data_IF_213779582620
#
_entry.id   IF_213779582620
#
_cell.length_a   1.000
_cell.length_b   1.000
_cell.length_c   1.000
_cell.angle_alpha   90.00
_cell.angle_beta   90.00
_cell.angle_gamma   90.00
#
_symmetry.space_group_name_H-M   'P 1'
#
loop_
_entity.id
_entity.type
_entity.pdbx_description
1 polymer ?
#
# COMPACT_ATOMS: atom_id res chain seq x y z
N UNK A 1 16.12 -38.38 -3.52
CA UNK A 1 16.28 -37.10 -3.11
C UNK A 1 15.74 -36.89 -1.70
N UNK A 2 15.76 -36.88 -0.26
CA UNK A 2 15.18 -37.19 0.56
C UNK A 2 14.93 -35.64 0.95
N UNK A 3 15.66 -35.02 0.76
CA UNK A 3 16.23 -33.46 0.77
C UNK A 3 14.57 -33.08 0.36
N UNK A 4 13.92 -33.10 -1.19
CA UNK A 4 12.93 -32.34 -1.50
C UNK A 4 11.52 -32.30 -0.87
N UNK A 5 12.08 -34.34 -0.92
CA UNK A 5 10.46 -34.78 0.31
C UNK A 5 10.16 -34.21 1.52
N UNK A 6 11.24 -33.87 2.31
CA UNK A 6 11.23 -33.15 3.31
C UNK A 6 10.98 -31.65 3.23
N UNK A 7 11.34 -30.90 2.23
CA UNK A 7 11.02 -29.78 2.16
C UNK A 7 9.73 -29.48 1.74
N UNK A 8 9.25 -30.16 0.94
CA UNK A 8 7.43 -29.93 0.50
C UNK A 8 7.05 -30.41 2.01
N UNK A 9 7.31 -31.80 2.68
CA UNK A 9 6.35 -31.70 3.86
C UNK A 9 6.59 -30.84 4.90
N UNK A 10 7.62 -30.69 5.46
CA UNK A 10 7.97 -29.02 6.60
C UNK A 10 7.32 -27.50 5.71
N UNK A 11 7.17 -27.22 4.29
CA UNK A 11 6.21 -26.52 4.13
C UNK A 11 4.48 -26.18 4.15
N UNK A 12 4.29 -27.63 3.72
CA UNK A 12 2.68 -27.84 3.80
C UNK A 12 2.58 -27.77 5.49
N UNK A 13 3.50 -28.39 6.18
CA UNK A 13 3.04 -28.66 7.63
C UNK A 13 2.57 -26.92 8.17
N UNK A 14 3.78 -25.92 7.91
CA UNK A 14 3.56 -24.81 8.19
C UNK A 14 2.62 -24.33 7.46
N UNK A 15 2.22 -24.84 6.52
CA UNK A 15 0.97 -24.20 6.10
C UNK A 15 -0.72 -24.50 6.85
N UNK A 16 -0.69 -25.61 7.44
CA UNK A 16 -1.63 -26.26 8.22
C UNK A 16 -1.31 -25.09 9.21
N UNK A 17 -0.57 -25.19 9.77
CA UNK A 17 -0.31 -24.57 11.20
C UNK A 17 -0.48 -23.11 11.07
N UNK A 18 -0.91 -22.33 10.07
CA UNK A 18 -1.26 -20.93 9.86
C UNK A 18 -0.43 -20.05 10.17
N UNK A 19 1.14 -20.77 10.79
CA UNK A 19 1.98 -19.31 10.82
C UNK A 19 2.99 -19.04 9.77
N UNK A 20 2.15 -18.21 8.76
CA UNK A 20 2.60 -17.72 8.03
C UNK A 20 3.79 -16.83 7.89
N UNK A 21 3.72 -16.12 9.00
CA UNK A 21 4.77 -15.00 9.41
C UNK A 21 5.50 -15.32 9.71
N UNK A 22 6.21 -16.54 10.53
CA UNK A 22 7.59 -17.26 10.97
C UNK A 22 8.00 -17.88 9.51
N UNK A 23 7.34 -18.48 8.58
CA UNK A 23 7.73 -19.18 7.94
C UNK A 23 8.38 -18.03 6.61
N UNK A 24 7.76 -16.63 7.06
CA UNK A 24 7.95 -15.82 6.17
C UNK A 24 9.53 -15.24 6.32
N UNK A 25 9.84 -14.93 7.80
CA UNK A 25 10.66 -14.68 8.18
C UNK A 25 12.00 -15.43 8.42
N UNK A 26 11.50 -16.73 8.26
CA UNK A 26 12.56 -17.79 8.18
C UNK A 26 13.03 -18.30 6.14
N UNK A 27 12.09 -17.90 5.52
CA UNK A 27 12.97 -17.86 4.16
C UNK A 27 13.30 -16.88 3.73
N UNK A 28 13.12 -15.34 4.84
CA UNK A 28 14.13 -14.07 4.79
C UNK A 28 15.23 -14.31 4.48
N UNK A 29 15.16 -14.99 5.87
CA UNK A 29 16.94 -15.53 6.63
C UNK A 29 17.74 -16.37 5.86
N UNK A 30 16.72 -17.40 5.32
CA UNK A 30 17.90 -17.79 4.52
C UNK A 30 17.75 -17.96 3.03
N UNK A 31 17.63 -16.79 2.48
CA UNK A 31 17.46 -16.48 0.98
C UNK A 31 18.76 -15.91 0.31
N UNK A 32 18.90 -16.70 -1.04
CA UNK A 32 19.86 -16.81 -1.48
C UNK A 32 20.61 -15.19 -1.99
N UNK A 33 19.88 -14.89 -2.58
CA UNK A 33 19.18 -13.19 -3.02
C UNK A 33 19.20 -11.88 -2.55
N UNK A 34 19.84 -10.95 -2.55
CA UNK A 34 18.57 -9.60 -1.76
C UNK A 34 17.23 -9.85 -2.18
N UNK A 35 16.98 -9.75 -4.04
CA UNK A 35 16.15 -9.75 -4.55
C UNK A 35 15.11 -10.88 -3.37
N UNK A 36 15.39 -11.89 -3.33
CA UNK A 36 14.47 -13.12 -2.82
C UNK A 36 14.12 -12.77 -1.13
N UNK A 37 15.11 -12.36 -0.67
CA UNK A 37 15.16 -11.46 0.66
C UNK A 37 14.00 -10.33 0.65
N UNK A 38 13.97 -9.64 -0.58
CA UNK A 38 13.43 -8.19 -0.60
C UNK A 38 11.36 -8.89 -0.14
N UNK A 39 11.43 -10.10 -1.54
CA UNK A 39 10.13 -10.21 -2.12
C UNK A 39 9.47 -10.88 -0.35
N UNK A 40 10.18 -11.67 0.54
CA UNK A 40 9.92 -12.19 1.32
C UNK A 40 9.31 -11.12 2.57
N UNK A 41 10.31 -10.27 2.47
CA UNK A 41 10.30 -8.95 3.58
C UNK A 41 8.78 -8.27 3.22
N UNK A 42 8.67 -8.43 2.25
CA UNK A 42 7.39 -7.60 0.91
C UNK A 42 6.02 -8.58 1.25
N UNK A 43 5.95 -9.21 1.78
CA UNK A 43 5.50 -10.89 1.83
C UNK A 43 5.05 -10.66 3.66
N UNK A 44 5.98 -10.69 3.80
CA UNK A 44 5.32 -10.47 5.59
C UNK A 44 4.73 -8.80 6.26
N UNK A 45 5.30 -7.92 5.59
CA UNK A 45 4.35 -6.54 5.55
C UNK A 45 3.26 -6.86 5.23
N UNK A 46 2.86 -7.31 4.14
CA UNK A 46 1.18 -7.91 3.67
C UNK A 46 0.55 -8.73 4.62
N UNK A 47 1.24 -8.97 5.44
CA UNK A 47 0.22 -10.05 6.43
C UNK A 47 0.51 -8.82 7.74
N UNK A 48 0.83 -8.17 7.92
CA UNK A 48 0.28 -7.14 9.24
C UNK A 48 -1.44 -6.60 9.45
N UNK A 49 -1.24 -6.13 10.59
CA UNK A 49 -3.06 -5.97 10.54
C UNK A 49 -3.07 -4.34 9.61
N UNK A 50 -1.79 -3.85 9.42
CA UNK A 50 -2.38 -2.34 8.35
C UNK A 50 -1.37 -2.36 7.09
N UNK A 51 -1.83 -3.65 6.32
CA UNK A 51 -0.83 -3.41 4.96
C UNK A 51 0.13 -2.65 4.46
N UNK A 52 -0.54 -1.56 4.20
CA UNK A 52 0.04 -0.10 3.77
C UNK A 52 1.10 0.29 4.66
N UNK A 53 0.59 0.68 5.92
CA UNK A 53 1.86 1.13 7.09
C UNK A 53 2.74 0.22 7.28
N UNK A 54 2.76 -1.33 6.96
CA UNK A 54 4.25 -2.09 6.85
C UNK A 54 4.80 -1.73 5.42
N UNK A 55 4.04 -1.54 4.68
CA UNK A 55 4.77 -1.31 3.55
C UNK A 55 5.92 0.12 3.64
N UNK A 56 4.98 1.29 3.90
CA UNK A 56 5.56 2.69 4.33
C UNK A 56 6.92 2.35 5.22
N UNK A 57 6.80 1.76 5.96
CA UNK A 57 8.05 1.06 7.18
C UNK A 57 8.98 0.39 6.31
N UNK A 58 8.79 -0.52 5.74
CA UNK A 58 9.35 -1.07 4.80
C UNK A 58 10.53 -0.14 3.71
N UNK A 59 9.67 0.63 3.27
CA UNK A 59 10.71 1.72 2.32
C UNK A 59 11.43 2.32 3.23
N UNK A 60 11.78 2.57 4.50
CA UNK A 60 12.18 3.28 5.54
C UNK A 60 11.37 4.79 6.04
N UNK A 61 10.53 5.17 5.39
CA UNK A 61 9.78 5.72 5.92
C UNK A 61 8.68 5.48 7.42
N UNK A 62 10.02 5.70 8.46
CA UNK A 62 9.34 5.30 9.64
C UNK A 62 8.77 6.55 10.22
N UNK A 63 7.84 6.43 11.06
CA UNK A 63 7.20 7.77 12.26
C UNK A 63 8.20 8.34 12.84
N UNK A 64 9.02 9.86 12.28
CA UNK A 64 9.35 10.60 13.00
C UNK A 64 8.62 11.15 13.80
N UNK A 65 7.85 10.10 14.51
CA UNK A 65 7.11 11.06 16.13
C UNK A 65 7.93 12.06 16.54
N UNK A 66 9.09 11.42 16.84
CA UNK A 66 9.76 12.53 18.12
C UNK A 66 10.29 13.41 17.30
N UNK A 67 10.85 13.63 15.66
CA UNK A 67 11.58 15.11 15.44
C UNK A 67 10.01 15.49 15.40
N UNK A 68 9.03 15.24 14.87
CA UNK A 68 7.70 15.81 14.63
C UNK A 68 7.28 16.53 16.14
N UNK A 69 7.21 15.87 17.36
CA UNK A 69 7.51 16.27 18.23
C UNK A 69 8.29 17.67 19.15
N UNK A 70 9.62 17.25 18.70
CA UNK A 70 10.67 18.22 18.40
C UNK A 70 9.92 19.77 18.09
N UNK A 71 9.85 19.25 16.56
CA UNK A 71 9.21 21.01 15.99
C UNK A 71 7.69 21.40 16.26
N UNK A 72 7.27 20.52 16.85
CA UNK A 72 6.19 21.21 17.15
C UNK A 72 6.38 22.17 19.00
N UNK A 73 7.18 21.36 19.27
CA UNK A 73 7.32 22.03 21.26
C UNK A 73 8.39 23.60 20.51
N UNK A 74 9.02 23.65 19.35
CA UNK A 74 10.01 24.66 18.80
C UNK A 74 8.96 25.17 18.49
N UNK A 75 7.65 25.06 17.89
CA UNK A 75 6.72 26.21 17.73
C UNK A 75 5.73 26.62 18.82
N UNK A 76 6.07 26.35 19.82
CA UNK A 76 4.82 26.47 21.12
C UNK A 76 3.77 25.68 21.07
N UNK A 77 3.80 24.94 20.10
CA UNK A 77 2.32 24.36 20.30
C UNK A 77 2.00 22.80 21.45
N UNK A 78 3.01 22.71 21.99
CA UNK A 78 2.80 21.62 22.40
C UNK A 78 2.74 21.61 24.14
N UNK A 79 1.39 22.18 24.35
CA UNK A 79 1.20 21.82 25.90
C UNK A 79 0.73 20.98 26.48
N UNK A 80 1.67 20.03 27.34
CA UNK A 80 1.61 19.15 27.51
C UNK A 80 0.04 19.21 28.54
N UNK A 81 -0.68 17.95 28.14
CA UNK A 81 -1.98 17.77 28.93
C UNK A 81 -1.45 17.17 30.66
N UNK A 82 -1.50 17.96 31.65
CA UNK A 82 -1.71 17.74 33.02
C UNK A 82 -2.25 16.78 33.29
N UNK A 83 -2.31 15.98 34.03
CA UNK A 83 -3.23 15.16 34.55
C UNK A 83 -3.94 15.75 35.88
N UNK A 84 -5.35 15.54 35.42
CA UNK A 84 -6.33 15.72 36.33
C UNK A 84 -7.82 14.72 36.41
N UNK A 85 -6.85 13.89 37.03
CA UNK A 85 -7.84 12.71 37.94
C UNK A 85 -9.25 13.43 38.93
N UNK A 86 -10.07 13.81 38.37
CA UNK A 86 -11.36 13.78 39.00
C UNK A 86 -12.59 13.28 38.10
N UNK A 87 -13.06 12.26 38.26
CA UNK A 87 -14.88 12.16 37.48
C UNK A 87 -15.48 12.70 37.97
N UNK A 88 -16.33 13.39 36.54
CA UNK A 88 -17.81 14.37 36.77
C UNK A 88 -18.17 13.45 35.31
N UNK A 89 -19.78 13.75 35.09
CA UNK A 89 -20.23 12.61 33.77
C UNK A 89 -20.34 13.59 32.26
N UNK A 90 -20.44 12.77 31.62
CA UNK A 90 -20.25 13.12 29.59
C UNK A 90 -21.28 14.83 29.52
N UNK A 91 -21.21 15.20 29.17
CA UNK A 91 -21.89 16.70 27.88
C UNK A 91 -20.82 16.42 26.67
N UNK A 92 -22.52 16.98 26.12
CA UNK A 92 -22.09 16.66 24.90
C UNK A 92 -21.21 17.67 23.51
N UNK A 93 -21.16 17.02 22.69
CA UNK A 93 -19.93 17.06 21.44
C UNK A 93 -19.36 18.31 20.96
N UNK A 94 -20.59 19.49 21.33
CA UNK A 94 -20.01 20.91 21.06
C UNK A 94 -19.33 21.48 21.62
N UNK A 95 -19.23 21.45 22.85
CA UNK A 95 -17.98 22.09 23.71
C UNK A 95 -16.48 22.05 23.76
N UNK A 96 -16.01 21.04 22.64
CA UNK A 96 -14.63 20.60 22.39
C UNK A 96 -14.23 21.51 21.09
N UNK A 97 -14.69 22.38 20.59
CA UNK A 97 -14.23 23.06 19.30
C UNK A 97 -13.96 23.87 19.74
N UNK A 98 -14.56 24.65 20.52
CA UNK A 98 -14.40 26.15 21.44
C UNK A 98 -13.00 26.06 22.43
N UNK A 99 -13.13 25.17 23.19
CA UNK A 99 -11.57 24.63 23.62
C UNK A 99 -9.96 24.87 22.74
N UNK A 100 -10.57 24.42 21.91
CA UNK A 100 -9.17 24.30 20.56
C UNK A 100 -8.96 25.84 20.05
N UNK A 101 -10.20 26.09 19.76
CA UNK A 101 -9.70 27.42 19.28
C UNK A 101 -9.41 29.25 20.37
N UNK A 102 -9.67 28.54 21.89
CA UNK A 102 -8.93 29.67 23.00
C UNK A 102 -7.46 28.92 22.92
N UNK A 103 -7.33 27.56 23.22
CA UNK A 103 -5.95 27.38 23.26
C UNK A 103 -5.08 27.79 21.86
N UNK A 104 -5.05 27.84 20.78
CA UNK A 104 -4.37 28.32 20.03
C UNK A 104 -4.65 30.33 20.35
N UNK A 105 -5.03 30.45 20.58
CA UNK A 105 -5.22 32.23 20.76
C UNK A 105 -4.15 32.08 22.24
N UNK A 106 -4.45 32.11 23.19
CA UNK A 106 -3.52 31.85 24.62
C UNK A 106 -2.36 31.75 24.22
N UNK A 107 -1.61 31.22 23.17
CA UNK A 107 0.06 30.85 23.04
C UNK A 107 0.73 32.11 22.68
N UNK A 108 -0.16 33.29 22.44
CA UNK A 108 0.96 34.14 21.85
C UNK A 108 0.30 35.61 22.61
N UNK A 109 1.16 35.80 23.90
CA UNK A 109 0.77 36.65 24.70
C UNK A 109 1.09 37.94 23.97
N UNK A 110 1.23 38.57 23.47
CA UNK A 110 1.51 39.95 22.55
C UNK A 110 0.63 39.71 21.34
N UNK A 111 -0.26 39.32 20.97
CA UNK A 111 -1.15 39.04 20.35
C UNK A 111 -2.34 39.02 20.55
N UNK A 112 -2.82 40.52 19.93
CA UNK A 112 -3.98 41.23 20.10
C UNK A 112 -5.11 40.91 21.04
N UNK A 113 -4.94 41.35 22.21
CA UNK A 113 -6.18 41.44 22.97
C UNK A 113 -7.71 41.08 22.31
N UNK A 114 -8.25 41.81 20.95
CA UNK A 114 -8.99 41.85 20.43
C UNK A 114 -9.73 40.30 20.25
N UNK A 115 -8.25 38.86 19.47
CA UNK A 115 -8.79 37.61 19.44
C UNK A 115 -9.02 36.72 20.75
N UNK A 116 -8.46 37.40 21.94
CA UNK A 116 -8.62 36.96 23.30
C UNK A 116 -10.17 37.22 23.91
N UNK A 117 -10.27 38.22 23.37
CA UNK A 117 -11.78 38.73 23.85
C UNK A 117 -12.91 38.17 22.90
N UNK A 118 -12.88 37.97 21.53
CA UNK A 118 -13.67 36.98 20.59
C UNK A 118 -13.71 36.14 21.21
N UNK A 119 -13.03 35.27 21.59
CA UNK A 119 -13.09 34.01 22.01
C UNK A 119 -13.82 33.71 23.53
N UNK A 120 -13.28 34.47 24.15
CA UNK A 120 -13.56 34.49 25.71
C UNK A 120 -15.22 35.17 26.06
N UNK A 121 -15.91 36.36 25.37
CA UNK A 121 -17.28 36.73 25.68
C UNK A 121 -18.10 36.61 24.80
N UNK A 122 -18.63 35.49 24.56
CA UNK A 122 -19.94 35.77 24.46
C UNK A 122 -21.04 36.59 24.60
N UNK A 123 -20.91 37.81 24.27
CA UNK A 123 -22.12 38.38 24.31
C UNK A 123 -21.59 39.64 25.53
N UNK A 124 -20.77 39.65 25.95
CA UNK A 124 -19.92 40.66 26.88
C UNK A 124 -19.46 42.08 25.71
N UNK A 125 -20.26 43.07 26.49
CA UNK A 125 -19.86 44.82 26.11
C UNK A 125 -18.09 44.73 26.59
N UNK A 126 -17.46 44.96 25.12
CA UNK A 126 -15.95 45.52 25.68
C UNK A 126 -15.73 46.66 25.22
N UNK A 127 -14.43 47.17 25.49
CA UNK A 127 -14.04 48.33 25.54
C UNK A 127 -13.36 48.82 23.70
N UNK A 128 -13.63 47.80 23.04
CA UNK A 128 -12.86 47.59 21.48
C UNK A 128 -13.94 47.75 20.58
N UNK A 129 -14.58 48.94 20.65
CA UNK A 129 -15.48 49.13 19.36
C UNK A 129 -14.88 48.23 17.89
N UNK A 130 -16.49 47.49 18.03
CA UNK A 130 -16.25 46.68 16.79
C UNK A 130 -16.86 47.63 15.21
N UNK A 131 -15.83 47.92 14.27
CA UNK A 131 -15.91 48.88 13.30
C UNK A 131 -16.38 48.26 12.40
N UNK A 132 -17.59 48.47 12.15
CA UNK A 132 -18.00 47.43 10.47
C UNK A 132 -17.29 48.66 9.08
N UNK A 133 -17.15 49.67 9.22
CA UNK A 133 -16.99 50.64 8.73
C UNK A 133 -16.02 51.72 9.29
N UNK A 134 -14.90 52.25 9.02
CA UNK A 134 -14.65 53.48 9.62
C UNK A 134 -13.99 54.58 8.05
N UNK A 135 -14.13 54.43 7.17
CA UNK A 135 -13.89 55.34 6.08
C UNK A 135 -12.64 55.17 5.46
N UNK A 136 -11.89 54.00 5.94
CA UNK A 136 -10.50 54.48 5.33
C UNK A 136 -10.51 53.03 4.21
N UNK A 137 -11.49 52.47 4.55
CA UNK A 137 -11.82 50.95 3.55
C UNK A 137 -11.66 51.41 2.24
N UNK A 138 -10.77 50.46 1.38
CA UNK A 138 -10.92 50.35 -0.29
C UNK A 138 -11.66 50.00 -0.50
N UNK A 139 -11.85 50.23 -2.13
CA UNK A 139 -13.10 49.53 -2.44
C UNK A 139 -13.45 47.91 -2.64
N UNK A 140 -12.38 47.41 -2.56
CA UNK A 140 -12.23 45.85 -2.04
C UNK A 140 -12.70 45.75 -1.21
N UNK A 141 -12.09 46.09 0.02
CA UNK A 141 -12.63 46.27 1.42
C UNK A 141 -13.71 45.91 1.69
N UNK A 142 -14.43 47.77 1.14
CA UNK A 142 -15.72 47.11 1.41
C UNK A 142 -17.03 46.63 0.31
N UNK A 143 -16.56 46.12 -0.43
CA UNK A 143 -17.40 44.81 -1.18
C UNK A 143 -17.02 43.22 -0.63
N UNK A 144 -16.35 43.54 -0.10
CA UNK A 144 -16.05 41.99 1.01
C UNK A 144 -16.34 42.19 1.83
N UNK A 145 -16.38 43.36 2.79
CA UNK A 145 -17.16 43.61 4.20
C UNK A 145 -18.66 43.15 3.40
N UNK A 146 -19.43 43.63 2.62
CA UNK A 146 -20.85 43.80 2.16
C UNK A 146 -21.37 42.60 1.85
N UNK A 147 -20.80 41.64 1.22
CA UNK A 147 -20.69 40.15 0.99
C UNK A 147 -20.58 39.54 2.12
N UNK A 148 -19.86 39.84 3.03
CA UNK A 148 -19.99 39.09 4.11
C UNK A 148 -21.29 39.29 5.04
N UNK A 149 -21.79 40.72 5.45
CA UNK A 149 -22.68 40.86 6.12
C UNK A 149 -24.46 40.11 5.48
N UNK A 150 -24.33 39.82 4.04
CA UNK A 150 -25.09 39.65 3.39
C UNK A 150 -25.16 37.63 3.43
N UNK A 151 -23.86 37.25 3.90
CA UNK A 151 -23.48 35.77 3.40
C UNK A 151 -23.17 35.69 2.07
N UNK A 152 -22.94 36.36 1.17
CA UNK A 152 -22.52 36.26 0.04
C UNK A 152 -21.20 35.60 -0.49
N UNK A 153 -20.95 34.66 0.45
CA UNK A 153 -19.81 34.10 0.76
C UNK A 153 -18.68 34.03 -1.17
N UNK A 154 -19.25 33.59 -2.25
CA UNK A 154 -19.12 33.81 -3.43
C UNK A 154 -18.44 34.73 -4.18
N UNK A 155 -18.81 35.97 -3.47
CA UNK A 155 -18.70 37.06 -4.35
C UNK A 155 -18.03 38.05 -3.19
N UNK A 156 -18.04 37.20 -1.89
CA UNK A 156 -16.72 37.82 -1.35
C UNK A 156 -15.05 37.16 -1.82
N UNK A 157 -15.77 36.04 -1.99
CA UNK A 157 -13.90 35.11 -2.39
C UNK A 157 -13.94 36.20 -3.91
N UNK A 158 -14.37 35.88 -4.56
CA UNK A 158 -14.14 36.50 -6.03
C UNK A 158 -13.50 37.95 -5.96
N UNK A 159 -13.83 38.62 -4.80
CA UNK A 159 -13.36 39.82 -4.52
C UNK A 159 -11.74 39.48 -4.44
N UNK A 160 -11.80 38.90 -3.53
CA UNK A 160 -10.69 38.40 -2.34
C UNK A 160 -9.53 37.88 -3.10
N UNK A 161 -9.93 36.73 -4.06
CA UNK A 161 -8.92 36.41 -5.21
C UNK A 161 -8.83 37.13 -6.45
N UNK A 162 -9.61 38.53 -6.33
CA UNK A 162 -9.16 39.25 -7.55
C UNK A 162 -8.02 39.91 -6.86
N UNK A 163 -8.01 40.41 -5.92
CA UNK A 163 -7.35 41.64 -5.06
C UNK A 163 -5.67 40.48 -4.59
N UNK A 164 -5.67 39.46 -4.94
CA UNK A 164 -4.48 38.24 -4.72
C UNK A 164 -4.41 38.43 -3.26
N UNK A 165 -5.32 38.21 -2.02
CA UNK A 165 -5.50 38.31 -0.93
C UNK A 165 -5.48 36.70 -0.44
N UNK A 166 -4.94 35.77 -0.80
CA UNK A 166 -5.69 34.18 -1.08
C UNK A 166 -5.69 34.12 0.29
N UNK A 167 -4.85 34.42 1.53
CA UNK A 167 -5.26 33.84 2.95
C UNK A 167 -6.31 34.20 3.53
N UNK A 168 -7.61 35.50 3.15
CA UNK A 168 -8.53 35.66 3.49
C UNK A 168 -9.49 34.98 2.57
N UNK A 169 -9.30 34.81 1.23
CA UNK A 169 -9.70 33.80 0.33
C UNK A 169 -9.90 32.63 1.01
N UNK A 170 -9.04 31.96 1.48
CA UNK A 170 -9.28 30.36 1.78
C UNK A 170 -10.29 30.55 3.08
N UNK A 171 -10.11 31.35 4.04
CA UNK A 171 -11.39 31.33 5.02
C UNK A 171 -12.07 32.10 4.59
N UNK A 172 -12.43 33.03 3.84
CA UNK A 172 -13.90 33.28 3.12
C UNK A 172 -14.85 31.95 2.08
N UNK A 173 -13.84 31.02 1.51
CA UNK A 173 -14.36 29.99 0.85
C UNK A 173 -14.75 28.51 1.84
N UNK A 174 -13.82 29.26 3.05
CA UNK A 174 -14.25 28.11 4.24
C UNK A 174 -15.90 28.58 4.52
N UNK A 175 -16.08 29.25 5.10
CA UNK A 175 -17.69 29.52 4.95
C UNK A 175 -18.29 29.23 3.84
N UNK A 176 -17.86 29.42 2.72
CA UNK A 176 -18.96 29.37 1.51
C UNK A 176 -19.24 27.79 1.28
N UNK A 177 -18.32 27.01 1.67
CA UNK A 177 -18.85 25.65 1.83
C UNK A 177 -18.04 25.14 0.39
N UNK A 178 -17.96 23.37 -0.29
CA UNK A 178 -16.71 22.82 -0.69
C UNK A 178 -16.79 23.66 -1.99
N UNK A 179 -17.95 24.16 -2.97
CA UNK A 179 -17.42 24.74 -4.13
C UNK A 179 -16.63 25.86 -4.13
N UNK A 180 -17.25 26.78 -2.91
CA UNK A 180 -16.12 28.26 -2.61
C UNK A 180 -14.45 27.49 -2.23
N UNK A 181 -14.22 26.37 -1.74
CA UNK A 181 -12.70 25.38 -0.86
C UNK A 181 -12.51 25.63 -2.93
N UNK A 182 -13.48 24.82 -3.30
CA UNK A 182 -12.56 24.10 -5.25
C UNK A 182 -12.07 25.52 -5.89
N UNK A 183 -13.10 26.67 -6.00
CA UNK A 183 -12.33 27.98 -6.69
C UNK A 183 -11.42 28.53 -5.78
N UNK A 184 -11.49 28.58 -5.18
CA UNK A 184 -9.97 29.34 -4.43
C UNK A 184 -8.96 28.43 -4.70
N UNK A 185 -8.80 26.88 -4.16
CA UNK A 185 -8.03 25.81 -4.73
C UNK A 185 -7.21 25.88 -6.04
N UNK A 186 -8.57 25.82 -6.92
CA UNK A 186 -7.85 25.81 -8.24
C UNK A 186 -7.23 27.17 -8.90
N UNK A 187 -8.03 28.73 -8.38
CA UNK A 187 -7.32 30.03 -8.12
C UNK A 187 -5.70 30.07 -8.14
N UNK A 188 -5.57 29.65 -6.50
CA UNK A 188 -4.18 29.15 -5.95
C UNK A 188 -3.33 28.23 -6.73
N UNK A 189 -3.22 27.33 -7.08
CA UNK A 189 -2.57 26.40 -8.16
C UNK A 189 -2.50 26.97 -9.60
N UNK A 190 -3.10 27.52 -10.14
CA UNK A 190 -3.66 28.30 -11.23
C UNK A 190 -2.01 28.84 -11.34
N UNK A 191 -1.86 29.85 -9.85
CA UNK A 191 -0.58 30.77 -10.07
C UNK A 191 0.62 30.34 -9.64
N UNK A 192 0.92 29.19 -9.14
CA UNK A 192 1.79 28.70 -8.77
C UNK A 192 2.59 27.62 -9.87
N UNK A 193 2.31 27.71 -11.13
CA UNK A 193 2.90 27.41 -12.07
C UNK A 193 4.53 27.18 -11.89
N UNK A 194 5.02 27.92 -11.11
CA UNK A 194 6.69 27.81 -11.24
C UNK A 194 6.95 27.94 -9.26
N UNK A 195 6.25 27.31 -9.02
CA UNK A 195 6.06 27.09 -7.12
C UNK A 195 7.41 26.08 -7.06
N UNK A 196 7.91 25.55 -5.51
CA UNK A 196 8.56 24.58 -5.32
C UNK A 196 7.74 23.35 -5.84
N UNK A 197 8.51 22.07 -6.00
CA UNK A 197 8.27 20.87 -6.44
C UNK A 197 7.23 20.53 -5.54
N UNK A 198 7.04 21.09 -4.20
CA UNK A 198 5.56 20.12 -3.61
C UNK A 198 4.59 20.30 -3.83
N UNK A 199 5.05 21.56 -4.42
CA UNK A 199 3.38 21.94 -5.10
C UNK A 199 2.52 21.41 -5.91
N UNK A 200 2.98 20.24 -6.56
CA UNK A 200 2.24 19.64 -7.93
C UNK A 200 1.97 18.41 -7.24
N UNK A 201 2.78 18.05 -6.41
CA UNK A 201 2.30 16.82 -5.13
C UNK A 201 0.90 17.54 -4.40
N UNK A 202 1.19 18.30 -3.83
CA UNK A 202 0.23 18.69 -3.29
C UNK A 202 -1.34 19.24 -4.09
N UNK A 203 -1.00 19.85 -5.18
CA UNK A 203 -2.19 19.80 -6.12
C UNK A 203 -2.44 18.40 -6.31
N UNK A 204 -1.99 17.45 -6.32
CA UNK A 204 -1.88 15.50 -6.81
C UNK A 204 -3.20 15.21 -5.67
N UNK A 205 -2.76 15.79 -4.52
CA UNK A 205 -3.73 15.21 -2.95
C UNK A 205 -4.54 15.84 -2.73
N UNK A 206 -4.64 17.19 -3.03
CA UNK A 206 -5.97 17.84 -3.45
C UNK A 206 -7.33 17.42 -4.13
N UNK A 207 -7.03 17.67 -5.05
CA UNK A 207 -7.75 17.01 -6.46
C UNK A 207 -7.62 15.73 -6.86
N UNK A 208 -7.17 14.59 -5.44
CA UNK A 208 -7.15 13.30 -5.47
C UNK A 208 -6.81 12.95 -6.80
N UNK A 209 -5.96 13.42 -7.33
CA UNK A 209 -5.33 12.50 -8.86
C UNK A 209 -3.90 12.27 -8.80
N UNK A 210 -3.52 11.33 -8.03
CA UNK A 210 -2.29 10.49 -8.08
C UNK A 210 -1.76 9.91 -9.34
N UNK A 211 -2.72 9.69 -10.29
CA UNK A 211 -2.33 9.21 -11.36
C UNK A 211 -1.43 10.14 -12.44
N UNK A 212 -1.02 11.41 -11.74
CA UNK A 212 -0.11 12.31 -12.04
C UNK A 212 1.21 12.14 -12.03
N UNK A 213 0.96 11.64 -10.05
CA UNK A 213 2.26 11.50 -9.59
C UNK A 213 2.42 10.04 -10.22
N UNK A 214 2.36 8.86 -10.28
CA UNK A 214 2.43 7.82 -10.92
C UNK A 214 2.72 8.28 -12.23
N UNK A 215 2.25 8.61 -12.98
CA UNK A 215 2.85 8.68 -14.53
C UNK A 215 3.93 9.54 -14.85
N UNK A 216 3.82 11.05 -13.79
CA UNK A 216 5.18 11.88 -14.54
C UNK A 216 6.16 11.77 -13.23
N UNK A 217 6.53 11.21 -12.30
CA UNK A 217 7.59 11.04 -11.45
C UNK A 217 8.48 10.69 -11.42
N UNK A 218 9.87 11.30 -10.99
CA UNK A 218 11.27 10.78 -11.32
C UNK A 218 11.26 9.26 -11.11
N UNK A 219 11.39 8.27 -12.06
CA UNK A 219 11.67 7.06 -10.90
C UNK A 219 12.59 6.66 -10.22
N UNK A 220 13.69 7.62 -10.08
CA UNK A 220 14.68 7.58 -8.77
C UNK A 220 13.57 7.61 -7.21
N UNK A 221 12.77 8.54 -7.63
CA UNK A 221 11.44 8.92 -6.22
C UNK A 221 10.51 7.92 -6.19
N UNK A 222 10.73 6.35 -6.89
CA UNK A 222 9.57 5.48 -6.84
C UNK A 222 9.23 5.14 -5.36
N UNK A 223 10.08 4.93 -4.50
CA UNK A 223 9.83 4.75 -2.87
C UNK A 223 8.73 6.03 -2.71
N UNK A 224 8.91 7.32 -2.71
CA UNK A 224 8.53 8.39 -2.32
C UNK A 224 6.75 8.15 -3.01
N UNK A 225 6.43 8.14 -4.02
CA UNK A 225 5.53 7.48 -5.05
C UNK A 225 4.92 6.52 -4.20
N UNK A 226 5.34 5.24 -4.04
CA UNK A 226 4.68 4.13 -3.42
C UNK A 226 4.43 4.95 -2.09
N UNK A 227 5.16 5.71 -1.26
CA UNK A 227 4.40 6.16 0.20
C UNK A 227 3.14 6.98 0.39
N UNK A 228 3.13 7.80 -1.10
CA UNK A 228 1.81 8.60 -1.50
C UNK A 228 0.72 7.65 -2.12
N UNK A 229 1.04 6.90 -2.48
CA UNK A 229 0.03 5.83 -2.87
C UNK A 229 -0.62 4.90 -1.50
N UNK A 230 0.27 4.48 -0.93
CA UNK A 230 -0.10 3.67 0.55
C UNK A 230 -0.79 4.39 1.38
N UNK A 231 -0.60 6.16 1.35
CA UNK A 231 -1.35 7.10 2.16
C UNK A 231 -2.51 7.47 1.66
N UNK A 232 -2.65 7.45 0.41
CA UNK A 232 -3.77 8.29 -0.34
C UNK A 232 -5.10 8.04 -1.18
N UNK A 233 -4.16 6.34 -2.35
CA UNK A 233 -5.03 5.95 -2.51
C UNK A 233 -6.29 5.06 -1.98
N UNK A 234 -7.40 5.25 -2.75
CA UNK A 234 -8.58 4.65 -2.44
C UNK A 234 -7.86 3.51 -2.35
N UNK A 235 -8.76 2.08 -2.22
CA UNK A 235 -8.75 0.93 -2.39
C UNK A 235 -8.84 0.08 -3.81
N UNK A 236 -9.94 1.03 -4.45
CA UNK A 236 -10.08 0.63 -5.72
C UNK A 236 -8.88 0.89 -6.38
N UNK A 237 -8.84 1.80 -6.51
CA UNK A 237 -7.37 2.57 -7.30
C UNK A 237 -5.82 1.92 -7.16
N UNK A 238 -5.75 1.69 -5.96
CA UNK A 238 -4.30 1.60 -5.28
C UNK A 238 -3.87 0.05 -5.98
N UNK A 239 -4.60 -1.00 -6.65
CA UNK A 239 -3.78 -2.07 -7.09
C UNK A 239 -3.33 -1.50 -8.45
N UNK A 240 -4.14 -0.60 -9.56
CA UNK A 240 -3.58 -0.40 -10.76
C UNK A 240 -2.82 0.75 -10.42
N UNK A 241 -2.77 1.68 -9.68
CA UNK A 241 -1.52 2.59 -9.36
C UNK A 241 -0.44 2.10 -9.17
N UNK A 242 -0.46 0.74 -8.47
CA UNK A 242 0.97 -0.25 -8.00
C UNK A 242 1.16 -0.24 -9.39
N UNK A 243 0.51 -1.04 -10.11
CA UNK A 243 0.88 -1.68 -11.80
C UNK A 243 1.05 -0.86 -12.19
N UNK A 244 0.69 0.57 -12.30
CA UNK A 244 1.25 1.58 -13.57
C UNK A 244 2.90 2.06 -13.37
N UNK A 245 3.23 2.01 -12.19
CA UNK A 245 4.56 2.32 -11.08
C UNK A 245 5.34 1.32 -11.70
N UNK A 246 4.73 -0.15 -11.40
CA UNK A 246 5.90 -1.31 -11.46
C UNK A 246 6.01 -1.12 -13.05
N UNK A 247 5.02 -0.89 -13.76
CA UNK A 247 5.21 -1.24 -15.68
C UNK A 247 6.09 0.31 -15.78
N UNK A 248 6.08 1.04 -15.39
CA UNK A 248 7.15 2.03 -15.39
C UNK A 248 8.65 1.95 -15.26
N UNK A 249 8.48 0.89 -13.80
CA UNK A 249 9.78 0.35 -13.62
C UNK A 249 10.67 -0.47 -14.29
N UNK A 250 9.85 -1.49 -14.77
CA UNK A 250 9.93 -2.28 -15.79
C UNK A 250 10.05 -1.91 -17.12
N UNK A 251 9.90 -1.24 -17.87
CA UNK A 251 10.49 -0.58 -18.66
C UNK A 251 12.22 0.26 -18.90
N UNK A 252 12.04 0.96 -17.75
CA UNK A 252 13.77 0.98 -17.40
C UNK A 252 14.43 0.45 -17.21
N UNK A 253 14.06 -1.00 -16.94
CA UNK A 253 15.06 -2.22 -16.50
C UNK A 253 15.38 -2.82 -18.34
N UNK A 254 14.04 -3.01 -19.06
CA UNK A 254 14.48 -2.82 -20.78
C UNK A 254 15.58 -2.43 -21.56
N UNK A 255 15.04 -0.78 -21.25
CA UNK A 255 16.34 -0.41 -21.81
C UNK A 255 17.78 0.24 -21.36
N UNK A 256 18.10 -0.86 -20.35
CA UNK A 256 18.83 -0.25 -19.32
C UNK A 256 19.96 -1.89 -19.18
N UNK A 257 21.06 -2.42 -19.37
CA UNK A 257 21.39 -4.04 -18.86
C UNK A 257 21.62 -3.75 -17.17
N UNK A 258 20.43 -2.84 -16.54
CA UNK A 258 20.76 -2.63 -14.73
C UNK A 258 19.59 -3.61 -14.36
N UNK A 259 19.73 -4.85 -14.10
CA UNK A 259 18.27 -5.91 -13.48
C UNK A 259 18.11 -5.19 -11.99
N UNK A 260 19.21 -4.23 -11.48
CA UNK A 260 19.30 -4.14 -10.17
C UNK A 260 17.67 -3.48 -9.82
N UNK A 261 16.82 -3.08 -10.51
CA UNK A 261 15.58 -2.16 -10.19
C UNK A 261 14.08 -3.45 -10.53
N UNK A 262 14.56 -4.23 -10.77
CA UNK A 262 13.92 -5.81 -10.77
C UNK A 262 12.58 -5.69 -9.71
N UNK A 263 13.95 -5.73 -8.71
CA UNK A 263 13.06 -6.04 -7.20
C UNK A 263 11.93 -4.72 -6.93
N UNK A 264 12.49 -3.75 -7.07
CA UNK A 264 11.41 -2.50 -7.10
C UNK A 264 10.40 -2.52 -8.13
N UNK A 265 10.27 -3.17 -9.13
CA UNK A 265 9.37 -3.45 -9.85
C UNK A 265 8.29 -4.70 -9.13
N UNK A 266 9.18 -5.60 -8.87
CA UNK A 266 8.43 -6.80 -8.20
C UNK A 266 7.80 -6.30 -6.57
N UNK A 267 8.27 -5.15 -6.01
CA UNK A 267 7.81 -4.25 -4.46
C UNK A 267 6.25 -3.71 -5.47
N UNK A 268 6.35 -3.19 -6.02
CA UNK A 268 5.15 -2.23 -7.08
C UNK A 268 4.29 -3.56 -7.05
N UNK A 269 4.69 -4.42 -7.94
CA UNK A 269 3.70 -5.52 -8.27
C UNK A 269 2.84 -6.60 -7.15
N UNK A 270 3.86 -7.17 -6.28
CA UNK A 270 3.34 -7.26 -4.68
C UNK A 270 2.35 -6.35 -4.13
N UNK A 271 3.17 -5.37 -4.13
CA UNK A 271 1.91 -3.73 -3.22
C UNK A 271 0.22 -3.79 -3.86
N UNK A 272 0.31 -4.48 -5.62
CA UNK A 272 -0.79 -3.96 -5.90
C UNK A 272 -1.80 -5.56 -6.03
N UNK A 273 -0.76 -6.68 -5.69
CA UNK A 273 -1.45 -7.78 -5.75
C UNK A 273 -1.30 -8.27 -7.19
N UNK A 274 -0.23 -7.70 -8.19
CA UNK A 274 -0.87 -8.41 -9.66
C UNK A 274 0.08 -9.29 -9.76
N UNK A 275 -0.58 -10.92 -9.12
CA UNK A 275 -0.34 -12.21 -9.87
C UNK A 275 0.49 -12.03 -10.46
N UNK A 276 0.39 -11.94 -11.89
CA UNK A 276 0.28 -12.47 -13.64
C UNK A 276 1.92 -11.23 -13.47
N UNK A 277 2.23 -10.61 -13.09
CA UNK A 277 3.58 -10.21 -13.29
C UNK A 277 4.37 -9.89 -12.09
N UNK A 278 4.26 -10.62 -11.16
CA UNK A 278 4.92 -11.33 -10.02
C UNK A 278 5.41 -12.54 -10.48
N UNK A 279 4.83 -12.84 -10.97
CA UNK A 279 4.96 -14.35 -11.39
C UNK A 279 5.97 -14.42 -12.62
N UNK A 280 5.73 -13.69 -13.66
CA UNK A 280 6.62 -13.42 -14.99
C UNK A 280 8.46 -13.05 -14.16
N UNK A 281 7.99 -12.04 -13.42
CA UNK A 281 9.44 -12.16 -12.91
C UNK A 281 10.03 -13.20 -12.13
N UNK A 282 9.31 -13.57 -11.27
CA UNK A 282 9.76 -14.77 -10.43
C UNK A 282 10.12 -15.92 -11.40
N UNK A 283 9.40 -15.96 -12.59
CA UNK A 283 10.06 -17.34 -13.34
C UNK A 283 11.16 -16.79 -14.05
N UNK A 284 11.34 -15.31 -14.21
CA UNK A 284 12.76 -15.15 -15.07
C UNK A 284 13.97 -15.31 -14.26
N UNK A 285 13.76 -14.89 -12.68
CA UNK A 285 14.66 -15.09 -11.72
C UNK A 285 14.99 -16.80 -11.45
N UNK A 286 13.61 -17.97 -11.69
CA UNK A 286 14.31 -18.91 -11.61
C UNK A 286 15.40 -19.10 -12.63
N UNK A 287 15.09 -18.77 -13.79
CA UNK A 287 15.44 -19.37 -14.99
C UNK A 287 17.04 -18.82 -14.97
N UNK A 288 17.10 -18.02 -14.78
CA UNK A 288 18.66 -17.20 -14.39
C UNK A 288 19.45 -17.71 -13.15
N UNK A 289 18.60 -18.42 -12.13
CA UNK A 289 19.29 -18.94 -10.74
C UNK A 289 20.01 -20.51 -11.19
N UNK A 290 18.83 -21.21 -11.79
CA UNK A 290 19.30 -22.59 -12.17
C UNK A 290 20.51 -22.31 -13.19
N UNK A 291 20.65 -21.58 -14.81
CA UNK A 291 21.69 -21.17 -15.03
C UNK A 291 22.79 -20.88 -14.47
N UNK A 292 23.00 -19.91 -13.39
CA UNK A 292 23.95 -19.30 -12.78
C UNK A 292 24.62 -21.15 -11.63
N UNK A 293 23.39 -21.38 -11.33
CA UNK A 293 23.62 -23.07 -9.83
C UNK A 293 24.45 -23.55 -11.15
N UNK A 294 23.87 -24.24 -12.50
CA UNK A 294 24.69 -25.03 -13.42
C UNK A 294 26.47 -24.53 -13.99
N UNK A 295 26.54 -22.99 -14.18
CA UNK A 295 27.49 -23.18 -14.50
C UNK A 295 28.50 -22.91 -13.04
N UNK A 296 28.07 -22.52 -12.14
CA UNK A 296 28.82 -22.87 -10.72
C UNK A 296 29.68 -24.06 -11.08
N UNK A 297 29.21 -25.06 -11.19
CA UNK A 297 29.54 -26.68 -11.33
C UNK A 297 29.73 -27.35 -9.91
N UNK A 298 28.80 -26.84 -8.81
CA UNK A 298 28.38 -27.42 -7.32
C UNK A 298 28.12 -28.74 -7.86
N UNK A 299 28.44 -29.90 -6.82
CA UNK A 299 28.25 -31.32 -6.61
C UNK A 299 26.84 -31.95 -7.07
N UNK A 300 25.73 -30.94 -7.08
CA UNK A 300 24.58 -31.20 -7.25
C UNK A 300 24.13 -31.38 -8.66
N UNK A 301 23.23 -32.56 -8.83
CA UNK A 301 22.61 -32.17 -10.66
C UNK A 301 22.25 -31.16 -10.52
N UNK A 302 21.62 -30.90 -12.26
CA UNK A 302 21.22 -29.96 -12.56
C UNK A 302 19.38 -30.09 -11.86
N UNK A 303 19.10 -31.71 -12.23
CA UNK A 303 17.77 -31.85 -11.58
C UNK A 303 17.68 -31.26 -10.35
N UNK A 304 18.69 -31.79 -9.16
CA UNK A 304 18.19 -30.93 -7.92
C UNK A 304 18.19 -29.61 -7.37
N UNK A 305 18.97 -28.88 -8.55
CA UNK A 305 19.29 -27.54 -8.74
C UNK A 305 17.54 -26.98 -9.42
N UNK A 306 17.08 -27.58 -10.29
CA UNK A 306 15.96 -27.38 -10.65
C UNK A 306 14.82 -27.23 -10.18
N UNK A 307 14.56 -28.69 -9.34
CA UNK A 307 13.73 -28.41 -8.15
C UNK A 307 13.26 -28.02 -6.74
N UNK A 308 14.51 -27.69 -6.67
CA UNK A 308 14.75 -26.66 -5.61
C UNK A 308 14.41 -25.19 -6.23
N UNK A 309 14.74 -24.82 -6.91
CA UNK A 309 14.33 -23.42 -7.65
C UNK A 309 12.75 -23.82 -8.03
N UNK A 310 12.44 -24.35 -8.71
CA UNK A 310 10.91 -24.41 -8.93
C UNK A 310 9.85 -24.96 -7.22
N UNK A 311 10.48 -25.78 -6.41
CA UNK A 311 9.70 -25.33 -4.41
C UNK A 311 9.91 -24.29 -4.56
N UNK A 312 10.99 -23.58 -4.65
CA UNK A 312 10.92 -22.10 -3.84
C UNK A 312 9.95 -21.04 -4.78
N UNK A 313 9.98 -21.17 -5.93
CA UNK A 313 8.62 -20.23 -7.06
C UNK A 313 7.12 -20.55 -6.32
N UNK A 314 6.93 -22.23 -5.85
CA UNK A 314 5.54 -22.65 -5.35
C UNK A 314 5.11 -21.94 -4.25
N UNK A 315 6.14 -21.80 -3.37
CA UNK A 315 6.30 -21.54 -1.85
C UNK A 315 6.15 -20.19 -1.83
N UNK A 316 6.56 -19.36 -2.67
CA UNK A 316 6.08 -17.88 -2.74
C UNK A 316 5.13 -17.90 -3.00
N UNK A 317 4.62 -18.01 -4.25
CA UNK A 317 3.34 -17.88 -4.92
C UNK A 317 2.36 -18.02 -3.85
N UNK A 318 2.16 -19.59 -3.43
CA UNK A 318 1.07 -19.76 -2.39
C UNK A 318 0.93 -18.59 -1.40
N UNK A 319 2.14 -18.61 -0.73
CA UNK A 319 2.48 -17.64 -0.09
C UNK A 319 1.28 -16.09 -0.11
N UNK A 320 1.97 -15.70 -1.44
CA UNK A 320 1.72 -14.80 -2.21
C UNK A 320 0.21 -14.76 -2.29
N UNK A 321 -0.35 -15.81 -2.83
CA UNK A 321 -1.83 -15.89 -2.95
C UNK A 321 -2.72 -15.96 -1.45
N UNK A 322 -2.25 -16.75 -0.56
CA UNK A 322 -3.07 -16.71 0.88
C UNK A 322 -3.09 -14.98 1.62
N UNK A 323 -1.60 -14.11 1.35
CA UNK A 323 -1.59 -13.02 1.91
C UNK A 323 -2.66 -12.17 1.25
N UNK A 324 -2.77 -12.09 0.07
CA UNK A 324 -3.13 -11.06 -0.86
C UNK A 324 -4.93 -11.82 -1.07
N UNK A 325 -4.81 -12.97 -0.18
CA UNK A 325 -6.93 -13.67 -0.61
C UNK A 325 -7.16 -13.50 -2.02
N UNK A 326 -5.95 -13.88 -3.01
CA UNK A 326 -5.92 -14.20 -4.81
C UNK A 326 -7.05 -15.15 -5.01
N UNK A 327 -8.40 -14.53 -5.46
CA UNK A 327 -9.01 -15.14 -6.60
C UNK A 327 -8.83 -15.38 -7.83
N UNK A 328 -8.61 -16.84 -8.52
CA UNK A 328 -8.49 -17.67 -9.75
C UNK A 328 -10.08 -16.92 -10.61
N UNK A 329 -9.82 -15.66 -10.92
CA UNK A 329 -11.25 -15.74 -12.15
C UNK A 329 -11.28 -16.67 -13.46
N UNK A 330 -9.79 -16.89 -13.64
CA UNK A 330 -9.49 -18.14 -15.06
C UNK A 330 -9.76 -19.58 -15.15
N UNK A 331 -10.40 -19.92 -13.79
CA UNK A 331 -10.27 -21.18 -13.33
C UNK A 331 -10.88 -21.91 -14.30
N UNK A 332 -12.32 -21.32 -15.00
CA UNK A 332 -13.69 -21.90 -15.62
C UNK A 332 -13.25 -21.23 -17.50
N UNK A 333 -12.34 -20.93 -17.54
CA UNK A 333 -12.17 -20.60 -19.14
C UNK A 333 -11.19 -21.70 -19.50
N UNK A 334 -11.78 -21.38 -21.04
CA UNK A 334 -11.46 -22.70 -22.15
C UNK A 334 -9.80 -22.41 -22.26
N UNK A 335 -9.49 -21.03 -22.31
CA UNK A 335 -8.17 -20.73 -23.00
C UNK A 335 -8.10 -19.23 -22.83
N UNK A 336 -7.00 -18.69 -22.99
CA UNK A 336 -6.34 -17.61 -23.50
C UNK A 336 -5.68 -16.88 -21.43
N UNK A 337 -5.15 -18.57 -21.13
CA UNK A 337 -4.86 -17.69 -19.51
C UNK A 337 -3.97 -17.05 -19.10
N UNK A 338 -3.88 -15.61 -18.47
CA UNK A 338 -3.12 -14.61 -18.55
C UNK A 338 -1.96 -15.34 -17.57
N UNK A 339 -2.68 -16.67 -16.85
CA UNK A 339 -1.67 -16.90 -15.76
C UNK A 339 -1.35 -18.70 -16.02
N UNK A 340 -1.09 -19.14 -17.31
CA UNK A 340 -0.59 -20.23 -18.40
C UNK A 340 0.88 -20.18 -17.79
N UNK A 341 1.64 -19.70 -17.56
CA UNK A 341 3.29 -19.75 -17.10
C UNK A 341 3.57 -20.56 -15.74
N UNK A 342 2.17 -19.98 -15.17
CA UNK A 342 1.84 -20.02 -13.25
C UNK A 342 1.49 -21.84 -13.55
N UNK A 343 0.37 -21.76 -14.35
CA UNK A 343 0.13 -23.15 -14.38
C UNK A 343 0.68 -24.55 -15.36
N UNK A 344 1.50 -24.06 -16.01
CA UNK A 344 2.80 -25.22 -16.52
C UNK A 344 3.50 -24.72 -15.44
N UNK A 345 4.31 -24.12 -14.61
CA UNK A 345 4.98 -24.78 -13.04
C UNK A 345 4.15 -25.27 -12.26
N UNK A 346 2.72 -25.14 -11.89
CA UNK A 346 1.91 -26.40 -11.08
C UNK A 346 1.84 -27.48 -11.29
N UNK A 347 1.77 -27.86 -13.33
CA UNK A 347 1.67 -28.68 -13.44
C UNK A 347 3.11 -29.90 -13.10
N UNK A 348 4.19 -29.12 -13.77
CA UNK A 348 5.97 -29.45 -13.38
C UNK A 348 6.10 -29.97 -11.89
N UNK A 349 5.47 -29.30 -10.90
CA UNK A 349 6.30 -29.23 -9.69
C UNK A 349 4.64 -30.37 -9.35
N UNK A 350 3.67 -30.32 -9.48
CA UNK A 350 3.38 -31.53 -9.28
C UNK A 350 3.78 -33.25 -10.25
N UNK A 351 4.33 -33.42 -11.12
CA UNK A 351 4.86 -34.00 -11.38
C UNK A 351 6.20 -34.74 -10.20
N UNK A 352 6.57 -33.52 -10.32
CA UNK A 352 7.80 -33.83 -9.16
C UNK A 352 7.55 -34.25 -8.14
N UNK A 353 6.14 -33.98 -7.50
CA UNK A 353 5.91 -34.31 -5.98
C UNK A 353 5.55 -35.58 -6.25
N UNK A 354 5.20 -36.09 -7.20
CA UNK A 354 4.18 -37.32 -7.79
C UNK A 354 5.41 -38.42 -7.53
N UNK A 355 6.35 -38.09 -8.18
CA UNK A 355 7.65 -38.88 -8.23
C UNK A 355 8.23 -39.23 -6.83
N UNK A 356 8.04 -38.41 -6.39
CA UNK A 356 8.42 -38.56 -4.41
C UNK A 356 7.21 -39.54 -4.05
N UNK A 357 6.05 -39.87 -4.14
CA UNK A 357 4.96 -40.50 -3.73
C UNK A 357 4.03 -39.30 -3.16
N UNK A 358 4.05 -38.42 -3.52
CA UNK A 358 2.98 -37.11 -2.32
C UNK A 358 2.13 -36.84 -3.21
N UNK A 359 1.21 -38.13 -3.93
CA UNK A 359 0.39 -37.98 -5.11
C UNK A 359 -0.73 -36.98 -4.53
N UNK A 360 -1.23 -37.07 -2.78
CA UNK A 360 -2.52 -35.81 -2.50
C UNK A 360 -1.57 -33.98 -2.55
N UNK A 361 -0.28 -34.07 -2.18
CA UNK A 361 -0.03 -32.63 -2.52
C UNK A 361 -0.09 -32.67 -4.08
N UNK A 362 0.61 -33.08 -4.78
CA UNK A 362 0.37 -33.20 -6.28
C UNK A 362 -1.44 -32.89 -6.76
N UNK A 363 -1.98 -33.53 -6.53
CA UNK A 363 -3.55 -33.37 -6.52
C UNK A 363 -3.66 -32.29 -6.06
N UNK A 364 -3.36 -31.82 -4.95
CA UNK A 364 -3.71 -29.71 -4.77
C UNK A 364 -3.47 -28.93 -5.32
N UNK A 365 -2.20 -29.33 -5.93
CA UNK A 365 -1.62 -27.99 -6.92
C UNK A 365 -2.71 -28.43 -8.44
N UNK A 366 -2.53 -29.11 -8.84
CA UNK A 366 -3.39 -29.65 -10.04
C UNK A 366 -4.77 -29.47 -9.79
N UNK A 367 -5.09 -28.91 -8.85
CA UNK A 367 -6.38 -28.53 -8.17
C UNK A 367 -6.97 -27.03 -9.00
N UNK A 368 -5.63 -26.59 -8.57
CA UNK A 368 -5.33 -24.72 -8.78
C UNK A 368 -5.06 -24.35 -10.32
N UNK A 369 -5.02 -25.55 -11.17
CA UNK A 369 -4.90 -24.96 -12.67
C UNK A 369 -6.47 -25.54 -13.35
N UNK A 370 -6.89 -24.40 -14.27
CA UNK A 370 -7.90 -24.31 -15.00
C UNK A 370 -8.85 -25.76 -15.22
N UNK A 371 -9.78 -26.58 -14.96
CA UNK A 371 -9.99 -28.04 -15.64
C UNK A 371 -10.05 -28.40 -17.20
N UNK A 372 -9.85 -27.51 -17.77
CA UNK A 372 -9.75 -28.13 -19.32
C UNK A 372 -8.32 -27.79 -19.91
N UNK A 373 -7.12 -27.50 -19.23
CA UNK A 373 -5.79 -27.43 -19.24
C UNK A 373 -5.87 -28.62 -19.42
N UNK A 374 -5.08 -28.90 -20.82
CA UNK A 374 -4.86 -30.08 -21.70
C UNK A 374 -3.81 -31.46 -20.85
N UNK A 375 -2.72 -30.63 -20.85
CA UNK A 375 -1.70 -31.14 -19.72
C UNK A 375 -1.77 -31.35 -18.48
N UNK A 376 -2.75 -30.45 -17.64
CA UNK A 376 -3.05 -30.67 -15.98
C UNK A 376 -4.36 -32.29 -16.52
N UNK A 377 -4.84 -32.01 -17.34
CA UNK A 377 -6.26 -33.18 -17.49
C UNK A 377 -5.25 -34.78 -17.23
N UNK A 378 -4.13 -34.60 -18.25
CA UNK A 378 -2.68 -35.81 -18.40
C UNK A 378 -2.62 -36.38 -16.78
N UNK A 379 -2.05 -35.06 -16.46
CA UNK A 379 -1.69 -35.04 -14.91
C UNK A 379 -2.27 -35.98 -14.00
N UNK A 380 -3.47 -35.49 -14.11
CA UNK A 380 -4.80 -35.83 -13.17
C UNK A 380 -4.96 -36.92 -12.86
N UNK A 381 -5.32 -37.67 -14.63
CA UNK A 381 -5.24 -38.79 -15.07
C UNK A 381 -4.41 -39.85 -14.41
N UNK A 382 -2.92 -39.74 -14.95
CA UNK A 382 -1.58 -39.88 -13.96
C UNK A 382 -1.90 -40.10 -12.41
N UNK A 383 -2.56 -39.60 -12.06
CA UNK A 383 -2.17 -39.47 -10.00
C UNK A 383 -3.52 -40.26 -10.13
N UNK A 384 -4.82 -40.48 -10.59
CA UNK A 384 -6.09 -41.56 -10.32
C UNK A 384 -5.43 -42.34 -10.49
N UNK A 385 -4.81 -43.11 -11.35
CA UNK A 385 -3.92 -44.49 -11.69
C UNK A 385 -3.63 -45.04 -11.10
N UNK A 386 -2.55 -44.18 -10.37
CA UNK A 386 -1.22 -44.42 -9.20
C UNK A 386 -2.16 -44.75 -7.88
N UNK A 387 -2.97 -43.84 -8.00
CA UNK A 387 -3.61 -43.85 -5.80
C UNK A 387 -4.35 -45.34 -6.60
N UNK A 388 -5.08 -45.66 -7.53
CA UNK A 388 -6.17 -46.86 -7.59
C UNK A 388 -5.06 -48.37 -7.54
N UNK A 389 -3.93 -47.87 -7.71
CA UNK A 389 -2.59 -49.23 -7.67
C UNK A 389 -2.50 -49.06 -6.10
N UNK A 390 -2.19 -48.31 -5.45
CA UNK A 390 -1.83 -48.34 -4.23
C UNK A 390 -2.45 -49.30 -3.34
N UNK A 391 -1.86 -50.47 -2.81
CA UNK A 391 -2.49 -51.49 -2.16
C UNK A 391 -3.02 -50.68 -1.07
N UNK A 392 -4.44 -50.89 -0.92
CA UNK A 392 -5.14 -51.18 0.32
C UNK A 392 -4.66 -51.65 1.71
N UNK A 393 -4.42 -50.97 2.46
CA UNK A 393 -4.01 -51.62 4.03
C UNK A 393 -4.73 -53.06 4.44
N UNK A 394 -4.39 -53.89 4.66
CA UNK A 394 -5.42 -54.83 4.78
C UNK A 394 -6.05 -54.84 5.40
N UNK A 395 -7.32 -55.09 5.72
CA UNK A 395 -8.15 -54.87 6.92
C UNK A 395 -7.67 -55.72 7.68
N UNK A 396 -7.42 -55.74 8.68
CA UNK A 396 -6.74 -56.43 9.73
C UNK A 396 -8.01 -57.29 10.38
N UNK A 397 -7.60 -58.90 9.66
CA UNK A 397 -8.46 -60.50 10.13
C UNK A 397 -8.44 -60.15 11.52
N UNK A 398 -9.61 -59.81 12.41
CA UNK A 398 -9.58 -60.10 13.94
C UNK A 398 -9.99 -61.98 13.68
N UNK A 399 -9.17 -62.43 14.28
CA UNK A 399 -9.40 -63.76 13.97
C UNK A 399 -9.99 -64.04 16.19
N UNK A 400 -11.17 -63.82 16.33
CA UNK A 400 -11.85 -64.56 17.41
C UNK A 400 -11.05 -65.66 17.32
N UNK A 401 -10.39 -66.21 18.81
CA UNK A 401 -11.08 -67.21 20.01
C UNK A 401 -11.39 -66.39 21.27
#
# INVERSE_FOLDING_TARGET
DETVGNATESFETALKEGDIRTLCESRASGASSEAEKADWKVMQALISENPRKGLVEYLGFQDQADEAADSLAQLGLDKKEGEDTNGAPAKPAGVKKHKRLQSMFDANPEGDNFLSELAASKGAQTNNPFQIFNGSESQAEKQITRALLLGEFEKALDVALREDKMSDAFMIAICGGPKCIEKAQEYYFSKQAAGPNYMRLLASIVGKNLWDVVHNADLSNWKEVMAALCTFADEKEFPDLCDALGDRLEEQIQNSDDKSARKDASFCFLAGSKLEKVVAIWVEELRENEQKGIESNTDNSSFSIHVRALQGLIEKVTIFRQVTKFQDTERNKDSDWRLSVLYDKYIEYADVVATHGRLQIAQKYLDLVPEKHPEAEVARNRIKLATRQAPQPAAGVTSGF
#
